data_IF_186468814161
#
_entry.id   IF_186468814161
#
_cell.length_a   1.000
_cell.length_b   1.000
_cell.length_c   1.000
_cell.angle_alpha   90.00
_cell.angle_beta   90.00
_cell.angle_gamma   90.00
#
_symmetry.space_group_name_H-M   'P 1'
#
loop_
_entity.id
_entity.type
_entity.pdbx_description
1 polymer ?
#
# COMPACT_ATOMS: atom_id res chain seq x y z
N UNK A 1 -31.42 -24.18 1.31
CA UNK A 1 -30.31 -24.02 1.64
C UNK A 1 -29.18 -23.54 0.01
N UNK A 2 -28.80 -21.74 0.57
CA UNK A 2 -27.95 -21.42 -0.71
C UNK A 2 -26.61 -21.33 -0.17
N UNK A 3 -25.75 -20.49 -1.29
CA UNK A 3 -24.27 -20.40 -1.39
C UNK A 3 -24.40 -19.07 -1.24
N UNK A 4 -23.58 -18.20 -0.19
CA UNK A 4 -23.20 -16.94 -0.56
C UNK A 4 -21.96 -16.88 -0.63
N UNK A 5 -21.31 -16.30 -1.02
CA UNK A 5 -19.82 -15.54 -1.20
C UNK A 5 -19.79 -14.17 -1.19
N UNK A 6 -18.58 -13.68 -0.14
CA UNK A 6 -18.03 -12.54 0.47
C UNK A 6 -16.90 -11.76 0.06
N UNK A 7 -16.51 -10.67 -0.23
CA UNK A 7 -14.96 -10.43 -0.45
C UNK A 7 -14.77 -9.28 0.77
N UNK A 8 -13.81 -9.27 1.23
CA UNK A 8 -13.36 -8.21 1.31
C UNK A 8 -12.62 -7.15 0.80
N UNK A 9 -13.18 -6.26 0.57
CA UNK A 9 -11.92 -5.11 0.30
C UNK A 9 -11.51 -4.05 1.15
N UNK A 10 -10.08 -4.28 0.59
CA UNK A 10 -9.08 -3.20 2.01
C UNK A 10 -9.61 -1.93 1.70
N UNK A 11 -9.53 -0.89 2.71
CA UNK A 11 -9.48 0.76 2.70
C UNK A 11 -8.22 1.28 2.44
N UNK A 12 -7.58 2.10 1.58
CA UNK A 12 -6.48 2.53 1.51
C UNK A 12 -6.03 2.90 3.12
N UNK A 13 -4.64 2.04 3.28
CA UNK A 13 -4.40 2.30 4.85
C UNK A 13 -4.19 0.94 5.90
N UNK A 14 -5.15 0.15 5.06
CA UNK A 14 -5.51 -0.61 6.16
C UNK A 14 -5.36 -2.29 5.12
N UNK A 15 -5.16 -3.19 5.79
CA UNK A 15 -4.82 -4.54 5.53
C UNK A 15 -5.98 -5.58 5.82
N UNK A 16 -6.80 -6.46 5.20
CA UNK A 16 -7.61 -7.51 5.71
C UNK A 16 -6.54 -8.43 6.80
N UNK A 17 -7.62 -8.48 7.59
CA UNK A 17 -6.75 -9.51 8.77
C UNK A 17 -7.35 -10.50 8.83
N UNK A 18 -8.45 -11.06 9.25
CA UNK A 18 -8.84 -12.11 9.04
C UNK A 18 -11.06 -12.31 9.00
N UNK A 19 -11.44 -13.40 8.86
CA UNK A 19 -12.71 -13.24 8.93
C UNK A 19 -13.24 -14.25 10.18
N UNK A 20 -14.46 -13.34 10.86
CA UNK A 20 -14.79 -13.97 11.79
C UNK A 20 -16.24 -14.61 11.26
N UNK A 21 -17.02 -16.12 12.06
CA UNK A 21 -18.05 -16.72 11.44
C UNK A 21 -18.28 -17.15 10.01
N UNK A 22 -17.07 -17.63 9.42
CA UNK A 22 -16.98 -17.74 7.95
C UNK A 22 -17.26 -19.38 8.43
N UNK A 23 -18.05 -20.30 6.90
CA UNK A 23 -17.68 -21.66 6.84
C UNK A 23 -16.40 -22.02 6.04
N UNK A 24 -16.10 -21.08 4.85
CA UNK A 24 -15.02 -21.71 4.09
C UNK A 24 -13.82 -20.20 3.69
N UNK A 25 -12.80 -20.72 4.15
CA UNK A 25 -12.04 -18.85 3.59
C UNK A 25 -11.34 -19.74 2.61
N UNK A 26 -10.83 -18.30 1.36
CA UNK A 26 -10.05 -18.20 0.81
C UNK A 26 -9.66 -16.96 0.44
N UNK A 27 -8.07 -16.78 1.25
CA UNK A 27 -7.78 -15.71 1.59
C UNK A 27 -9.12 -14.74 1.90
N UNK A 28 -8.75 -13.46 1.02
CA UNK A 28 -9.83 -12.56 1.40
C UNK A 28 -10.86 -12.59 1.27
N UNK A 29 -11.78 -14.12 0.63
CA UNK A 29 -12.99 -14.51 0.32
C UNK A 29 -13.29 -15.39 1.07
N UNK A 30 -14.87 -15.40 1.38
CA UNK A 30 -15.74 -16.02 2.52
C UNK A 30 -16.97 -16.48 1.89
N UNK A 31 -16.76 -18.17 1.95
CA UNK A 31 -18.15 -18.79 1.49
C UNK A 31 -18.72 -19.61 2.50
N UNK A 32 -19.98 -19.22 2.07
CA UNK A 32 -20.78 -19.18 3.64
C UNK A 32 -21.99 -20.05 3.01
N UNK A 33 -22.77 -20.93 3.72
CA UNK A 33 -23.93 -21.81 2.93
C UNK A 33 -25.22 -21.36 4.10
N UNK A 34 -25.83 -20.15 3.64
CA UNK A 34 -27.61 -19.39 4.18
C UNK A 34 -28.65 -21.05 4.32
N UNK A 35 -28.34 -21.81 5.49
CA UNK A 35 -29.09 -22.37 5.95
C UNK A 35 -30.39 -21.71 6.97
N UNK A 36 -29.51 -20.62 7.68
CA UNK A 36 -30.73 -20.00 8.44
C UNK A 36 -29.56 -18.50 8.57
N UNK A 37 -30.22 -17.57 9.31
CA UNK A 37 -29.44 -16.60 9.57
C UNK A 37 -28.45 -16.20 9.97
N UNK A 38 -27.12 -15.99 9.30
CA UNK A 38 -25.53 -15.86 9.60
C UNK A 38 -24.68 -14.81 10.10
N UNK A 39 -23.84 -14.59 11.28
CA UNK A 39 -23.27 -13.22 11.31
C UNK A 39 -22.22 -13.56 10.71
N UNK A 40 -21.49 -13.02 10.02
CA UNK A 40 -20.12 -12.46 9.60
C UNK A 40 -19.19 -11.60 9.79
N UNK A 41 -18.13 -11.33 9.98
CA UNK A 41 -17.35 -9.82 9.92
C UNK A 41 -16.13 -10.33 9.91
N UNK A 42 -15.45 -9.59 8.84
CA UNK A 42 -14.42 -8.78 8.21
C UNK A 42 -13.74 -8.19 9.37
N UNK A 43 -12.67 -8.62 9.82
CA UNK A 43 -11.32 -7.55 10.44
C UNK A 43 -10.45 -7.09 9.55
N UNK A 44 -10.08 -5.43 9.95
CA UNK A 44 -8.67 -5.32 8.45
C UNK A 44 -8.00 -4.27 9.83
N UNK A 45 -6.85 -4.23 9.43
CA UNK A 45 -5.71 -3.44 10.67
C UNK A 45 -5.30 -2.72 9.80
N UNK A 46 -5.03 -1.45 10.24
CA UNK A 46 -4.15 -0.55 9.95
C UNK A 46 -2.81 -0.56 9.50
N UNK A 47 -2.22 -0.16 8.46
CA UNK A 47 -0.59 -0.31 7.50
C UNK A 47 0.07 0.88 8.04
N UNK A 48 0.63 0.68 9.49
CA UNK A 48 1.63 2.30 9.71
C UNK A 48 2.64 2.03 8.90
N UNK A 49 3.04 2.99 9.07
CA UNK A 49 4.41 3.55 7.91
C UNK A 49 4.35 3.64 6.17
N UNK A 50 3.65 3.71 5.52
CA UNK A 50 3.34 3.58 4.30
C UNK A 50 4.32 3.48 3.03
N UNK A 51 5.46 4.08 3.35
CA UNK A 51 6.75 4.32 3.19
C UNK A 51 8.09 3.68 3.98
N UNK A 52 9.12 2.90 2.78
CA UNK A 52 10.00 2.34 3.41
C UNK A 52 11.09 2.63 2.07
N UNK A 53 12.34 3.10 2.46
CA UNK A 53 13.63 2.47 2.04
C UNK A 53 14.01 1.41 1.51
N UNK A 54 13.82 0.34 0.55
CA UNK A 54 14.54 -1.14 0.36
C UNK A 54 15.58 -1.00 0.93
N UNK A 55 15.96 -2.47 1.80
CA UNK A 55 17.47 -2.51 1.85
C UNK A 55 17.59 -3.96 2.65
N UNK A 56 18.75 -4.06 3.31
CA UNK A 56 19.16 -5.00 4.07
C UNK A 56 18.23 -4.94 5.84
N UNK A 57 18.92 -3.75 5.83
CA UNK A 57 17.73 -3.25 7.24
C UNK A 57 16.68 -1.67 6.57
N UNK A 58 15.87 -2.16 6.51
CA UNK A 58 14.63 -1.24 5.74
C UNK A 58 14.26 -0.11 6.74
N UNK A 59 14.52 1.21 6.03
CA UNK A 59 13.86 2.13 7.28
C UNK A 59 12.60 2.66 6.49
N UNK A 60 11.55 3.47 7.67
CA UNK A 60 10.52 3.18 7.15
C UNK A 60 9.64 4.61 7.98
N UNK A 61 9.42 5.07 6.84
CA UNK A 61 8.52 6.59 6.72
C UNK A 61 7.44 6.93 6.99
N UNK A 62 6.51 7.77 7.27
CA UNK A 62 5.06 8.30 7.28
C UNK A 62 5.17 8.82 6.24
N UNK A 63 5.74 9.62 5.36
CA UNK A 63 5.64 10.13 4.36
C UNK A 63 6.64 9.70 3.14
N UNK A 64 6.30 10.26 1.71
CA UNK A 64 7.07 10.18 0.88
C UNK A 64 8.03 10.98 0.50
N UNK A 65 7.73 12.34 1.29
CA UNK A 65 9.26 13.60 1.42
C UNK A 65 10.40 12.98 2.16
N UNK A 66 9.79 12.44 3.36
CA UNK A 66 10.74 12.11 4.51
C UNK A 66 11.51 11.17 4.09
N UNK A 67 11.21 10.17 3.19
CA UNK A 67 12.02 9.01 2.59
C UNK A 67 12.51 9.50 1.70
N UNK A 68 12.44 10.36 0.80
CA UNK A 68 12.84 10.85 -0.33
C UNK A 68 14.17 11.43 0.45
N UNK A 69 13.89 12.78 1.03
CA UNK A 69 14.94 13.55 1.69
C UNK A 69 16.34 12.73 2.56
N UNK A 70 16.09 11.13 3.02
CA UNK A 70 16.88 10.74 3.65
C UNK A 70 17.33 9.80 2.63
N UNK A 71 16.73 9.29 1.49
CA UNK A 71 17.93 8.71 0.53
C UNK A 71 18.83 9.00 0.11
N UNK A 72 19.41 7.67 -0.07
CA UNK A 72 21.00 8.15 -0.86
C UNK A 72 20.34 7.98 -2.49
N UNK A 73 22.31 8.12 -3.17
CA UNK A 73 22.02 7.63 -4.54
C UNK A 73 22.00 6.37 -4.73
N UNK A 74 20.71 5.95 -5.50
CA UNK A 74 20.69 4.75 -6.22
C UNK A 74 19.65 3.76 -4.82
N UNK A 75 19.07 4.38 -4.07
CA UNK A 75 18.23 3.95 -3.12
C UNK A 75 17.02 3.57 -3.81
N UNK A 76 16.24 2.56 -3.59
CA UNK A 76 14.98 2.28 -3.93
C UNK A 76 13.70 2.76 -2.62
N UNK A 77 13.08 3.62 -2.86
CA UNK A 77 11.28 4.00 -1.94
C UNK A 77 10.54 2.57 -2.51
N UNK A 78 10.46 2.21 -1.52
CA UNK A 78 9.33 1.59 -1.98
C UNK A 78 7.59 2.33 -1.11
N UNK A 79 6.49 1.67 -1.59
CA UNK A 79 5.53 2.60 -0.80
C UNK A 79 4.52 1.36 -1.22
N UNK A 80 2.98 1.61 -0.02
CA UNK A 80 1.94 1.03 -0.04
C UNK A 80 0.76 1.29 -0.86
N UNK A 81 0.35 0.19 -0.81
CA UNK A 81 -0.89 0.36 -2.42
C UNK A 81 -1.92 1.47 -1.64
N UNK A 82 -1.71 2.56 -1.80
CA UNK A 82 -2.54 3.88 -1.46
C UNK A 82 -2.30 4.90 -1.42
N UNK A 83 -3.31 6.14 -1.22
CA UNK A 83 -3.12 7.60 -1.84
C UNK A 83 -2.62 8.28 -0.73
N UNK A 84 -1.16 8.95 -1.25
CA UNK A 84 -0.34 9.53 0.01
C UNK A 84 -1.29 11.28 -0.87
N UNK A 85 -1.66 12.13 0.44
CA UNK A 85 -1.95 13.77 -0.29
C UNK A 85 -0.70 14.30 0.43
N UNK A 86 -0.04 14.31 -0.39
CA UNK A 86 1.36 15.17 -0.33
C UNK A 86 1.99 15.97 -1.24
N UNK A 87 3.02 16.61 -1.50
CA UNK A 87 3.56 17.16 -1.98
C UNK A 87 5.09 16.35 -2.59
N UNK A 88 5.66 16.06 -3.62
CA UNK A 88 7.07 15.25 -3.85
C UNK A 88 7.61 16.30 -4.28
N UNK A 89 8.96 17.06 -3.75
CA UNK A 89 10.13 17.40 -3.99
C UNK A 89 11.15 17.17 -4.59
N UNK A 90 11.83 16.73 -5.36
CA UNK A 90 12.67 16.14 -5.86
C UNK A 90 14.06 17.43 -6.20
N UNK A 91 14.80 17.82 -4.98
CA UNK A 91 15.46 19.11 -5.16
C UNK A 91 16.94 18.83 -4.90
N UNK A 92 17.60 17.37 -4.51
CA UNK A 92 19.04 17.32 -4.48
C UNK A 92 19.30 16.38 -5.76
N UNK A 93 20.36 16.59 -6.34
CA UNK A 93 21.39 16.02 -7.58
C UNK A 93 21.80 14.77 -6.82
N UNK A 94 20.43 13.35 -6.86
CA UNK A 94 20.71 12.32 -6.77
C UNK A 94 20.08 11.48 -7.50
N UNK A 95 20.01 10.17 -7.50
CA UNK A 95 19.17 9.03 -8.43
C UNK A 95 18.22 8.24 -6.93
N UNK A 96 17.36 8.52 -7.03
CA UNK A 96 16.46 7.50 -6.92
C UNK A 96 15.28 6.18 -7.35
N UNK A 97 14.98 5.52 -6.98
CA UNK A 97 13.43 4.58 -7.56
C UNK A 97 12.32 4.63 -6.57
N UNK A 98 11.58 5.03 -7.06
CA UNK A 98 10.23 5.15 -6.33
C UNK A 98 9.66 3.55 -6.78
N UNK A 99 8.72 3.01 -6.15
CA UNK A 99 8.01 1.61 -6.30
C UNK A 99 7.09 1.74 -5.77
N UNK A 100 5.92 1.78 -6.41
CA UNK A 100 4.86 1.61 -5.11
C UNK A 100 3.86 0.49 -5.44
N UNK A 101 2.52 0.33 -5.06
CA UNK A 101 1.88 -0.76 -4.94
C UNK A 101 1.44 -1.62 -4.29
N UNK A 102 2.67 -1.88 -2.85
CA UNK A 102 2.81 -2.88 -2.16
C UNK A 102 2.00 -3.16 -1.17
N UNK A 103 1.84 -4.39 -0.86
CA UNK A 103 1.08 -4.59 0.83
C UNK A 103 1.81 -4.17 2.03
N UNK A 104 1.23 -4.17 2.77
CA UNK A 104 1.42 -3.51 4.30
C UNK A 104 2.57 -4.53 4.40
N UNK A 105 2.91 -5.45 4.50
CA UNK A 105 4.48 -5.84 4.34
C UNK A 105 5.65 -5.50 3.38
N UNK A 106 4.96 -5.39 2.57
CA UNK A 106 6.05 -5.12 1.26
C UNK A 106 6.68 -6.58 0.52
N UNK A 107 6.21 -7.31 0.26
CA UNK A 107 6.13 -8.99 -0.37
C UNK A 107 5.76 -8.72 -1.37
N UNK A 108 4.49 -8.00 -1.58
CA UNK A 108 3.90 -8.06 -3.11
C UNK A 108 3.71 -6.88 -3.70
N UNK A 109 3.60 -6.36 -4.87
CA UNK A 109 2.51 -5.72 -5.43
C UNK A 109 1.11 -6.17 -6.03
N UNK A 110 0.13 -5.80 -4.64
CA UNK A 110 -1.23 -5.49 -5.05
C UNK A 110 -1.85 -4.77 -5.83
N UNK A 111 -1.31 -3.41 -6.17
CA UNK A 111 -1.91 -2.09 -6.60
C UNK A 111 -0.87 -1.32 -6.72
N UNK A 112 -1.41 0.11 -7.35
CA UNK A 112 -1.02 1.16 -7.77
C UNK A 112 -0.80 1.87 -6.02
N UNK A 113 0.31 3.02 -6.06
CA UNK A 113 0.29 4.21 -5.50
C UNK A 113 -0.37 5.51 -5.87
N UNK A 114 -1.07 6.00 -5.41
CA UNK A 114 -1.65 7.15 -6.02
C UNK A 114 -0.67 9.07 -5.13
N UNK A 115 -0.76 10.00 -5.58
CA UNK A 115 0.10 10.83 -4.77
C UNK A 115 -0.99 12.02 -5.64
N UNK A 116 -1.50 12.69 -4.54
CA UNK A 116 -2.91 13.50 -4.67
C UNK A 116 -1.74 14.83 -4.57
N UNK A 117 -1.09 15.21 -5.18
CA UNK A 117 -0.14 16.53 -4.96
C UNK A 117 0.69 16.15 -5.91
N UNK A 118 1.70 17.30 -5.54
CA UNK A 118 2.53 18.12 -7.00
C UNK A 118 3.87 16.98 -6.69
N UNK A 119 4.43 16.52 -7.74
CA UNK A 119 5.15 15.64 -8.49
C UNK A 119 6.70 17.46 -8.98
N UNK A 120 7.44 17.54 -7.49
CA UNK A 120 8.00 18.77 -8.49
C UNK A 120 9.67 18.15 -8.78
N UNK A 121 10.11 18.21 -9.89
CA UNK A 121 12.27 17.82 -9.87
C UNK A 121 12.71 19.00 -10.49
N UNK A 122 13.89 19.53 -9.79
CA UNK A 122 14.32 20.68 -9.68
C UNK A 122 15.62 20.20 -9.88
N UNK A 123 16.19 19.32 -9.35
CA UNK A 123 17.63 18.69 -9.61
C UNK A 123 17.41 16.93 -9.19
N UNK A 124 18.54 16.22 -9.79
CA UNK A 124 18.61 14.73 -9.97
C UNK A 124 17.62 13.98 -10.38
N UNK A 125 17.46 12.91 -10.33
CA UNK A 125 16.54 12.17 -10.98
C UNK A 125 15.74 10.84 -10.28
N UNK A 126 14.64 10.67 -11.00
CA UNK A 126 13.56 9.85 -10.53
C UNK A 126 13.15 8.97 -11.38
N UNK A 127 13.38 7.78 -11.43
CA UNK A 127 12.61 6.54 -11.58
C UNK A 127 11.28 6.13 -10.62
N UNK A 128 10.22 5.85 -11.79
CA UNK A 128 8.98 5.81 -11.06
C UNK A 128 8.32 4.27 -11.79
N UNK A 129 7.75 3.40 -10.64
CA UNK A 129 7.03 2.19 -10.91
C UNK A 129 5.76 1.85 -10.14
N UNK A 130 4.77 1.62 -10.82
CA UNK A 130 3.09 1.71 -10.13
C UNK A 130 2.89 2.83 -9.43
N UNK A 131 3.27 4.21 -9.67
CA UNK A 131 3.08 5.06 -9.00
C UNK A 131 1.32 5.55 -9.99
N UNK A 132 0.52 6.59 -9.76
CA UNK A 132 -0.40 7.34 -10.22
C UNK A 132 -0.32 8.65 -9.98
N UNK A 133 -0.13 9.53 -10.81
CA UNK A 133 -0.71 10.94 -9.87
C UNK A 133 -1.84 11.08 -9.93
N UNK A 134 -2.22 11.63 -9.19
CA UNK A 134 -4.39 12.05 -8.80
C UNK A 134 -4.28 13.52 -8.93
N UNK A 135 -4.85 14.34 -9.90
CA UNK A 135 -5.46 15.31 -9.94
C UNK A 135 -6.30 16.09 -8.91
#
# INVERSE_FOLDING_TARGET
MTLATLSANENSGYSFSDWAGCDSLANNICTMTMDADKSVTANFQSCPQPVRIAGTTPAYYSSLQAAYDAAVDWDTIQTQALSFTEDLNINIDKSVTLEGGYDCNYLTVIGNTTLNGNMTISDGTITTGNFVLGN
#
